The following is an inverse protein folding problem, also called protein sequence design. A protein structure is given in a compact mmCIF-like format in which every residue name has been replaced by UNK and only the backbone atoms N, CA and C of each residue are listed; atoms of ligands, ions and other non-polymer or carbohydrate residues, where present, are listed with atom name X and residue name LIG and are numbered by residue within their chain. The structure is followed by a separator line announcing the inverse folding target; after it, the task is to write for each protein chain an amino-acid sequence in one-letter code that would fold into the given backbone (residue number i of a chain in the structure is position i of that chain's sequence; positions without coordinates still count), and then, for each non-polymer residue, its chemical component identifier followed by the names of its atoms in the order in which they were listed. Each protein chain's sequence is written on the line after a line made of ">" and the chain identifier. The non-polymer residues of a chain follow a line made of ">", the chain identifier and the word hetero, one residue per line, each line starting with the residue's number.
data_IF_426878738572
#
_entry.id   IF_426878738572
#
_cell.length_a   1.000
_cell.length_b   1.000
_cell.length_c   1.000
_cell.angle_alpha   90.00
_cell.angle_beta   90.00
_cell.angle_gamma   90.00
#
_symmetry.space_group_name_H-M   'P 1'
#
loop_
_entity.id
_entity.type
_entity.pdbx_description
1 polymer ?
#
# COMPACT_ATOMS: atom_id res chain seq x y z
N UNK A 1 10.85 30.15 5.18
CA UNK A 1 11.29 31.35 4.82
C UNK A 1 12.78 30.38 4.03
N UNK A 2 13.41 29.81 4.21
CA UNK A 2 14.32 29.35 2.98
C UNK A 2 13.69 28.96 1.39
N UNK A 3 12.57 27.84 1.61
CA UNK A 3 11.68 27.72 0.46
C UNK A 3 11.47 29.17 -0.55
N UNK A 4 11.19 30.42 0.34
CA UNK A 4 10.46 31.77 -0.48
C UNK A 4 11.26 32.10 -1.03
N UNK A 5 12.70 31.79 -0.69
CA UNK A 5 13.96 32.51 -1.22
C UNK A 5 14.50 32.02 -2.93
N UNK A 6 14.20 30.41 -2.94
CA UNK A 6 14.27 29.29 -4.23
C UNK A 6 13.74 30.14 -5.10
N UNK A 7 12.45 30.38 -4.90
CA UNK A 7 11.43 31.42 -5.79
C UNK A 7 11.30 32.40 -6.34
N UNK A 8 12.47 33.10 -6.46
CA UNK A 8 12.79 34.29 -6.77
C UNK A 8 12.30 35.49 -6.28
N UNK A 9 11.25 35.35 -5.50
CA UNK A 9 10.32 36.67 -5.20
C UNK A 9 11.13 37.44 -3.99
N UNK A 10 12.25 36.66 -3.35
CA UNK A 10 13.20 37.98 -2.45
C UNK A 10 14.61 37.86 -2.90
N UNK A 11 15.48 39.21 -3.58
CA UNK A 11 16.56 38.78 -3.70
C UNK A 11 17.47 38.39 -3.08
N UNK A 12 18.63 37.40 -3.43
CA UNK A 12 19.56 37.07 -2.48
C UNK A 12 20.09 37.72 -1.86
N UNK A 13 20.69 39.25 -2.26
CA UNK A 13 21.37 40.34 -1.93
C UNK A 13 20.49 40.74 -0.71
N UNK A 14 19.68 40.71 -0.37
CA UNK A 14 18.61 41.08 0.37
C UNK A 14 18.43 39.94 1.61
N UNK A 15 18.87 38.86 1.84
CA UNK A 15 18.95 38.40 2.75
C UNK A 15 20.30 38.49 3.48
N UNK A 16 21.60 38.77 3.08
CA UNK A 16 22.92 38.95 3.86
C UNK A 16 23.58 37.49 3.82
N UNK A 17 23.40 36.22 2.94
CA UNK A 17 23.81 35.15 2.48
C UNK A 17 24.32 35.14 1.32
N UNK A 18 25.58 34.43 1.19
CA UNK A 18 25.98 34.03 -0.35
C UNK A 18 25.25 33.07 -1.03
N UNK A 19 25.06 32.72 -2.23
CA UNK A 19 24.57 31.51 -2.85
C UNK A 19 25.34 30.30 -2.33
N UNK A 20 26.52 30.16 -1.94
CA UNK A 20 27.20 29.26 -1.47
C UNK A 20 26.71 28.56 0.44
N UNK A 21 26.35 29.89 0.46
CA UNK A 21 26.10 30.04 2.27
C UNK A 21 24.27 29.13 1.87
N UNK A 22 23.81 29.33 0.96
CA UNK A 22 22.49 29.04 0.91
C UNK A 22 22.25 27.73 0.73
N UNK A 23 23.31 27.20 -0.33
CA UNK A 23 22.95 25.77 -1.06
C UNK A 23 23.80 25.01 0.01
N UNK A 24 24.41 25.31 1.22
CA UNK A 24 25.29 24.23 2.34
C UNK A 24 24.42 24.46 3.15
N UNK A 25 23.18 25.14 3.40
CA UNK A 25 22.76 25.39 4.28
C UNK A 25 21.20 24.33 4.00
N UNK A 26 21.09 24.39 2.83
CA UNK A 26 19.88 23.65 2.42
C UNK A 26 20.40 22.09 2.22
N UNK A 27 21.58 21.87 1.77
CA UNK A 27 22.09 20.46 1.76
C UNK A 27 22.43 20.14 3.24
N UNK A 28 22.47 20.94 4.20
CA UNK A 28 23.15 20.39 5.38
C UNK A 28 21.49 19.91 6.31
N UNK A 29 20.08 20.69 5.77
CA UNK A 29 19.37 21.18 6.40
C UNK A 29 18.43 19.58 5.75
N UNK A 30 18.61 19.18 4.55
CA UNK A 30 18.36 17.75 3.72
C UNK A 30 18.74 16.66 4.34
N UNK A 31 19.97 17.45 4.65
CA UNK A 31 21.02 15.39 5.49
C UNK A 31 20.12 15.92 6.57
N UNK A 32 20.48 16.28 6.92
CA UNK A 32 20.10 16.26 8.68
C UNK A 32 18.06 15.82 9.01
N UNK A 33 17.59 16.20 7.61
CA UNK A 33 15.90 15.35 7.50
C UNK A 33 16.09 14.35 6.93
N UNK A 34 17.14 14.09 6.51
CA UNK A 34 17.50 12.47 6.06
C UNK A 34 18.12 11.48 7.10
N UNK A 35 18.54 12.13 7.65
CA UNK A 35 19.49 11.10 8.71
C UNK A 35 18.45 10.69 10.27
N UNK A 36 17.24 11.59 10.10
CA UNK A 36 16.36 11.67 11.30
C UNK A 36 15.23 10.45 11.05
N UNK A 37 15.32 10.04 9.86
CA UNK A 37 14.15 9.00 9.45
C UNK A 37 14.83 7.55 9.21
N UNK A 38 14.44 6.72 9.81
CA UNK A 38 14.64 5.53 9.58
C UNK A 38 14.36 4.92 8.04
N UNK A 39 14.98 4.50 6.69
CA UNK A 39 14.77 4.62 5.71
C UNK A 39 13.22 4.36 5.43
N UNK A 40 12.11 4.86 4.74
CA UNK A 40 10.47 4.61 4.97
C UNK A 40 10.03 2.94 4.40
N UNK A 41 11.18 2.43 3.71
CA UNK A 41 10.90 0.99 3.51
C UNK A 41 10.94 -0.06 4.93
N UNK A 42 11.95 0.24 5.94
CA UNK A 42 12.37 -0.13 6.64
C UNK A 42 11.29 -0.68 7.88
N UNK A 43 11.08 -1.87 7.54
CA UNK A 43 10.07 -2.54 8.34
C UNK A 43 10.20 -3.17 9.73
N UNK A 44 9.96 -3.15 11.06
CA UNK A 44 10.60 -4.00 11.99
C UNK A 44 10.26 -5.35 12.09
N UNK A 45 10.94 -6.69 12.50
CA UNK A 45 10.95 -7.67 12.03
C UNK A 45 9.98 -7.95 13.04
N UNK A 46 8.67 -9.09 12.05
CA UNK A 46 7.48 -9.88 12.92
C UNK A 46 7.50 -9.98 13.87
N UNK A 47 7.08 -9.75 15.12
CA UNK A 47 7.56 -10.56 16.61
C UNK A 47 7.51 -11.89 16.32
N UNK A 48 7.87 -13.24 17.20
CA UNK A 48 7.56 -14.55 16.98
C UNK A 48 6.23 -14.34 18.02
N UNK A 49 5.70 -15.46 17.64
CA UNK A 49 4.12 -15.56 18.18
C UNK A 49 3.78 -15.53 19.90
N UNK A 50 4.96 -15.99 20.38
CA UNK A 50 4.86 -15.26 22.01
C UNK A 50 5.02 -14.31 22.40
N UNK A 51 5.51 -13.60 21.38
CA UNK A 51 5.58 -12.00 21.83
C UNK A 51 4.62 -10.87 21.11
N UNK A 52 3.46 -11.39 20.05
CA UNK A 52 2.43 -10.96 20.03
C UNK A 52 1.46 -10.09 20.92
N UNK A 53 1.50 -9.10 21.05
CA UNK A 53 0.34 -8.08 22.18
C UNK A 53 -1.04 -7.64 21.50
N UNK A 54 -0.98 -7.84 20.39
CA UNK A 54 -2.21 -7.64 19.71
C UNK A 54 -3.05 -8.58 19.45
N UNK A 55 -4.40 -8.95 19.89
CA UNK A 55 -5.54 -9.33 19.75
C UNK A 55 -6.60 -8.80 18.64
N UNK A 56 -7.40 -9.90 18.16
CA UNK A 56 -8.86 -9.61 17.05
C UNK A 56 -9.18 -8.62 17.85
N UNK A 57 -9.81 -7.74 17.32
CA UNK A 57 -11.07 -6.31 17.82
C UNK A 57 -10.39 -5.26 18.52
N UNK A 58 -8.73 -5.32 18.27
CA UNK A 58 -8.07 -4.10 19.54
C UNK A 58 -8.23 -3.43 18.08
N UNK A 59 -8.03 -2.08 18.72
CA UNK A 59 -8.26 -0.55 18.15
C UNK A 59 -6.73 0.09 18.65
N UNK A 60 -5.66 0.45 17.65
CA UNK A 60 -4.72 0.95 18.07
C UNK A 60 -4.70 2.57 17.51
N UNK A 61 -4.02 3.42 18.20
CA UNK A 61 -4.64 4.94 17.71
C UNK A 61 -3.03 5.17 17.58
N UNK A 62 -2.82 5.55 16.10
CA UNK A 62 -1.11 5.85 16.07
C UNK A 62 -0.99 7.35 15.14
N UNK A 63 -0.75 8.36 16.38
CA UNK A 63 -0.79 9.45 16.38
C UNK A 63 -2.54 9.76 15.64
N UNK A 64 -2.20 10.59 14.60
CA UNK A 64 -4.06 10.47 13.95
C UNK A 64 -4.44 9.26 13.34
N UNK A 65 -3.62 8.40 13.18
CA UNK A 65 -3.94 7.27 12.11
C UNK A 65 -4.89 6.13 13.08
N UNK A 66 -5.33 5.24 12.77
CA UNK A 66 -6.45 3.84 13.20
C UNK A 66 -6.30 2.66 12.82
N UNK A 67 -5.65 1.82 13.75
CA UNK A 67 -5.34 0.50 12.90
C UNK A 67 -6.40 -0.51 13.64
N UNK A 68 -7.02 -1.29 13.31
CA UNK A 68 -7.72 -2.47 13.83
C UNK A 68 -6.98 -3.82 13.50
N UNK A 69 -7.09 -4.04 14.63
CA UNK A 69 -6.98 -5.63 13.90
C UNK A 69 -8.40 -7.00 13.78
N UNK A 70 -9.03 -6.88 12.59
CA UNK A 70 -9.90 -6.99 11.79
C UNK A 70 -10.24 -7.82 10.96
N UNK A 71 -11.23 -8.38 10.66
CA UNK A 71 -11.68 -9.12 9.14
C UNK A 71 -12.34 -7.69 8.54
N UNK A 72 -11.93 -7.38 7.16
CA UNK A 72 -12.17 -6.80 6.08
C UNK A 72 -13.29 -6.84 6.22
N UNK A 73 -13.92 -8.00 6.35
CA UNK A 73 -15.49 -8.44 5.62
C UNK A 73 -16.47 -8.08 6.72
N UNK A 74 -16.34 -7.48 8.47
CA UNK A 74 -16.49 -7.81 9.45
C UNK A 74 -17.77 -6.43 9.25
N UNK A 75 -18.61 -6.10 9.34
CA UNK A 75 -18.88 -4.92 9.86
C UNK A 75 -18.86 -3.65 11.22
N UNK A 76 -18.79 -4.54 12.08
CA UNK A 76 -18.34 -4.00 13.46
C UNK A 76 -16.46 -3.55 13.58
N UNK A 77 -15.91 -4.53 12.91
CA UNK A 77 -14.37 -3.85 12.89
C UNK A 77 -14.32 -3.15 11.68
N UNK A 78 -15.27 -2.53 10.87
CA UNK A 78 -15.30 -1.75 9.95
C UNK A 78 -15.70 -0.14 11.03
N UNK A 79 -16.61 0.02 11.73
CA UNK A 79 -17.49 0.53 12.41
C UNK A 79 -15.94 0.86 13.76
N UNK A 80 -15.57 0.04 13.99
CA UNK A 80 -14.74 0.45 14.97
C UNK A 80 -13.44 1.04 14.64
N UNK A 81 -13.04 0.59 13.32
CA UNK A 81 -12.06 1.35 12.71
C UNK A 81 -12.60 2.97 12.33
N UNK A 82 -13.62 2.99 11.92
CA UNK A 82 -14.06 4.41 11.09
C UNK A 82 -13.89 5.28 12.24
N UNK A 83 -15.53 4.96 13.29
CA UNK A 83 -15.65 5.60 14.21
C UNK A 83 -16.79 6.68 13.58
N UNK A 84 -16.87 6.74 12.97
CA UNK A 84 -18.05 7.67 11.76
C UNK A 84 -16.97 8.32 10.98
N UNK A 85 -15.62 8.30 10.89
CA UNK A 85 -15.45 9.10 9.69
C UNK A 85 -15.80 8.18 8.24
N UNK A 86 -15.31 9.42 7.54
CA UNK A 86 -15.61 8.27 5.99
C UNK A 86 -14.30 8.72 4.95
N UNK A 87 -13.49 7.97 5.21
CA UNK A 87 -12.02 8.53 4.04
C UNK A 87 -12.80 7.94 2.60
N UNK A 88 -12.14 8.95 2.07
CA UNK A 88 -12.45 8.94 0.51
C UNK A 88 -12.05 8.00 -0.45
N UNK A 89 -10.70 7.99 -0.36
CA UNK A 89 -9.42 7.18 -0.61
C UNK A 89 -9.52 5.65 -0.14
N UNK A 90 -9.66 4.39 -1.33
CA UNK A 90 -9.36 3.27 -0.77
C UNK A 90 -8.04 2.95 -1.58
N UNK A 91 -7.05 2.91 -0.61
CA UNK A 91 -5.82 2.24 -1.20
C UNK A 91 -5.21 0.83 -0.63
N UNK A 92 -5.35 -0.06 -1.27
CA UNK A 92 -5.62 -1.50 -1.05
C UNK A 92 -4.82 -2.53 -1.89
N UNK A 93 -4.01 -3.31 -1.04
CA UNK A 93 -3.93 -4.69 -1.66
C UNK A 93 -4.59 -5.85 -0.90
N UNK A 94 -5.37 -6.43 -1.38
CA UNK A 94 -6.09 -8.00 -1.54
C UNK A 94 -5.33 -9.09 -1.75
N UNK A 95 -5.24 -10.04 -0.93
CA UNK A 95 -5.02 -11.45 -1.13
C UNK A 95 -5.88 -11.76 -2.89
N UNK A 96 -4.75 -11.79 -3.46
CA UNK A 96 -5.32 -12.36 -5.17
C UNK A 96 -4.80 -13.60 -5.57
N UNK A 97 -4.73 -14.41 -4.34
CA UNK A 97 -4.67 -16.15 -4.87
C UNK A 97 -3.31 -16.32 -6.01
N UNK A 98 -2.32 -15.66 -5.68
CA UNK A 98 -0.90 -15.76 -6.02
C UNK A 98 -0.11 -16.75 -5.55
N UNK A 99 -0.53 -17.09 -4.14
CA UNK A 99 -0.20 -18.30 -3.71
C UNK A 99 -0.50 -20.07 -4.23
N UNK A 100 -1.48 -20.25 -5.01
CA UNK A 100 -1.69 -21.22 -5.97
C UNK A 100 -2.81 -22.35 -5.63
N UNK A 101 -3.91 -21.86 -5.55
CA UNK A 101 -4.91 -22.58 -5.67
C UNK A 101 -6.02 -21.85 -6.66
N UNK A 102 -5.38 -22.86 -7.98
CA UNK A 102 -6.31 -22.51 -9.05
C UNK A 102 -6.96 -23.95 -8.80
N UNK A 103 -8.69 -23.35 -9.56
CA UNK A 103 -9.64 -24.03 -9.65
C UNK A 103 -9.25 -25.23 -11.06
N UNK A 104 -8.17 -25.34 -11.49
CA UNK A 104 -7.47 -25.38 -13.07
C UNK A 104 -6.85 -26.68 -12.64
N UNK A 105 -6.59 -27.19 -11.75
CA UNK A 105 -5.44 -28.14 -11.18
C UNK A 105 -4.35 -28.66 -11.32
N UNK A 106 -3.36 -27.01 -11.68
CA UNK A 106 -2.25 -26.85 -12.29
C UNK A 106 -1.50 -26.75 -10.77
N UNK A 107 -0.52 -27.79 -10.71
CA UNK A 107 0.44 -27.75 -9.86
C UNK A 107 0.91 -26.80 -9.84
N UNK A 108 0.93 -25.79 -8.86
CA UNK A 108 1.68 -24.13 -7.93
C UNK A 108 2.80 -24.37 -8.11
N UNK A 109 3.60 -23.37 -8.92
CA UNK A 109 4.55 -23.02 -8.09
C UNK A 109 4.87 -22.21 -7.59
N UNK A 110 5.10 -22.56 -6.06
CA UNK A 110 5.43 -22.41 -4.71
C UNK A 110 6.15 -20.66 -5.21
N UNK A 111 5.33 -19.89 -4.89
CA UNK A 111 5.63 -18.61 -4.58
C UNK A 111 6.37 -18.27 -3.48
N UNK A 112 7.45 -18.27 -3.46
CA UNK A 112 8.01 -17.68 -1.86
C UNK A 112 9.32 -18.42 -1.47
N UNK A 113 9.76 -18.29 -1.30
CA UNK A 113 11.09 -18.62 -0.45
C UNK A 113 11.11 -19.96 0.38
N UNK A 114 11.09 -21.30 -0.12
CA UNK A 114 11.68 -22.81 0.23
C UNK A 114 12.68 -22.16 1.30
N UNK A 115 12.03 -22.55 2.36
CA UNK A 115 12.56 -23.59 4.11
C UNK A 115 13.00 -24.58 3.74
N UNK A 116 13.85 -25.07 3.69
CA UNK A 116 14.37 -26.81 4.33
C UNK A 116 14.09 -26.89 5.59
N UNK A 117 12.92 -28.19 5.49
CA UNK A 117 12.32 -28.84 6.41
C UNK A 117 13.05 -29.62 7.06
N UNK A 118 14.40 -29.19 6.79
CA UNK A 118 15.70 -30.24 7.63
C UNK A 118 15.54 -31.82 7.05
N UNK A 119 14.63 -32.23 6.06
CA UNK A 119 14.22 -34.05 5.70
C UNK A 119 14.45 -33.41 4.01
N UNK A 120 14.89 -32.57 3.49
CA UNK A 120 14.81 -32.80 2.17
C UNK A 120 13.41 -32.55 0.89
N UNK A 121 12.47 -31.86 1.71
CA UNK A 121 11.40 -31.58 1.79
C UNK A 121 11.26 -29.94 1.62
N UNK A 122 10.82 -28.79 0.66
CA UNK A 122 10.69 -27.54 1.15
C UNK A 122 9.32 -27.06 1.66
N UNK A 123 9.02 -26.42 2.68
CA UNK A 123 7.44 -26.01 3.12
C UNK A 123 7.80 -24.41 2.96
N UNK A 124 6.60 -24.07 2.19
CA UNK A 124 6.79 -22.57 1.42
C UNK A 124 5.83 -21.96 2.75
N UNK A 125 6.14 -21.03 3.34
CA UNK A 125 5.45 -19.99 4.57
C UNK A 125 3.99 -19.97 3.35
N UNK A 126 2.76 -20.63 4.28
CA UNK A 126 1.40 -19.97 3.33
C UNK A 126 1.09 -18.88 4.24
N UNK A 127 0.72 -17.73 3.56
CA UNK A 127 -0.37 -16.60 4.36
C UNK A 127 -1.61 -17.06 3.94
N UNK A 128 -2.13 -16.96 5.45
CA UNK A 128 -3.08 -17.91 5.65
C UNK A 128 -4.21 -17.27 5.19
N UNK A 129 -4.44 -16.38 4.48
CA UNK A 129 -5.37 -15.51 3.74
C UNK A 129 -5.23 -15.48 1.87
N UNK A 130 -4.03 -16.27 1.57
CA UNK A 130 -3.50 -15.92 0.16
C UNK A 130 -3.76 -16.98 -0.34
N UNK A 131 -4.65 -17.94 0.35
CA UNK A 131 -5.08 -19.58 -0.09
C UNK A 131 -6.84 -19.57 -0.41
N UNK A 132 -7.43 -18.24 -1.19
CA UNK A 132 -8.76 -18.32 -1.75
C UNK A 132 -8.85 -18.74 -3.47
N UNK A 133 -9.86 -19.01 -3.05
CA UNK A 133 -10.23 -19.71 -4.76
C UNK A 133 -10.77 -18.32 -5.49
N UNK A 134 -10.45 -18.16 -7.34
CA UNK A 134 -11.50 -17.30 -8.00
C UNK A 134 -12.44 -17.15 -7.05
N UNK A 135 -13.42 -17.54 -6.88
CA UNK A 135 -14.80 -17.39 -6.09
C UNK A 135 -14.22 -16.65 -4.85
N UNK A 136 -14.10 -17.15 -3.83
CA UNK A 136 -13.67 -16.50 -2.69
C UNK A 136 -12.81 -14.92 -2.73
N UNK A 137 -12.12 -14.75 -3.92
CA UNK A 137 -11.50 -13.86 -4.46
C UNK A 137 -12.72 -12.69 -4.36
N UNK A 138 -13.88 -13.31 -4.73
CA UNK A 138 -14.51 -12.55 -5.87
C UNK A 138 -15.40 -12.26 -4.94
N UNK A 139 -15.91 -12.80 -3.66
CA UNK A 139 -16.92 -12.72 -2.27
C UNK A 139 -16.46 -12.10 -1.61
N UNK A 140 -15.16 -11.67 -1.16
CA UNK A 140 -14.06 -10.94 -0.61
C UNK A 140 -14.31 -9.25 -0.91
N UNK A 141 -13.68 -9.24 -2.41
CA UNK A 141 -13.94 -7.78 -2.63
C UNK A 141 -15.47 -7.45 -2.97
N UNK A 142 -16.17 -8.42 -3.25
CA UNK A 142 -17.53 -7.69 -3.27
C UNK A 142 -18.44 -6.75 -1.91
N UNK A 143 -17.61 -7.92 -0.96
CA UNK A 143 -17.99 -6.94 0.57
C UNK A 143 -17.41 -6.18 0.97
N UNK A 144 -15.66 -6.15 0.87
CA UNK A 144 -15.36 -4.93 0.76
C UNK A 144 -15.75 -3.29 -0.02
N UNK A 145 -15.72 -3.72 -1.36
CA UNK A 145 -16.27 -2.87 -2.00
C UNK A 145 -17.71 -2.23 -1.92
N UNK A 146 -18.71 -3.17 -1.69
CA UNK A 146 -19.69 -2.65 -1.11
C UNK A 146 -19.94 -1.72 0.39
N UNK A 147 -18.96 -2.35 1.26
CA UNK A 147 -19.06 -1.59 2.47
C UNK A 147 -18.40 -0.13 2.66
N UNK A 148 -18.42 0.15 1.44
CA UNK A 148 -17.75 1.96 1.52
C UNK A 148 -18.02 3.18 0.59
N UNK A 149 -18.22 4.18 1.05
CA UNK A 149 -18.44 4.96 -0.14
C UNK A 149 -17.51 5.76 -0.36
N UNK A 150 -16.38 4.70 -0.91
CA UNK A 150 -15.12 5.67 -1.48
C UNK A 150 -15.67 6.25 -2.76
N UNK A 151 -14.87 7.19 -3.05
CA UNK A 151 -15.04 8.42 -3.94
C UNK A 151 -13.70 7.77 -4.89
N UNK A 152 -12.15 7.29 -4.62
CA UNK A 152 -11.35 7.25 -5.76
C UNK A 152 -10.72 5.56 -4.72
N UNK A 153 -10.40 4.73 -5.96
CA UNK A 153 -10.07 3.18 -5.58
C UNK A 153 -8.83 3.19 -6.63
N UNK A 154 -7.32 2.85 -5.72
CA UNK A 154 -6.50 1.97 -5.91
C UNK A 154 -6.12 0.45 -5.71
N UNK A 155 -6.26 -0.18 -6.01
CA UNK A 155 -6.49 -1.36 -5.71
C UNK A 155 -5.37 -2.42 -6.66
N UNK A 156 -4.79 -2.98 -5.72
CA UNK A 156 -3.41 -3.96 -6.51
C UNK A 156 -3.72 -5.31 -6.72
N UNK A 157 -3.55 -5.60 -8.29
CA UNK A 157 -3.78 -6.99 -8.70
C UNK A 157 -2.66 -7.36 -9.30
N UNK A 158 -2.93 -8.60 -9.75
CA UNK A 158 -2.58 -9.36 -10.61
C UNK A 158 -3.28 -8.89 -12.07
N UNK A 159 -2.77 -9.86 -13.43
CA UNK A 159 -3.19 -10.00 -14.73
C UNK A 159 -4.29 -10.91 -14.76
N UNK A 160 -4.44 -11.80 -13.57
CA UNK A 160 -5.23 -13.03 -13.58
C UNK A 160 -6.47 -12.81 -13.17
N UNK A 161 -6.42 -11.69 -11.98
CA UNK A 161 -7.93 -11.48 -11.24
C UNK A 161 -7.62 -10.11 -11.52
N UNK A 162 -7.39 -9.17 -12.43
CA UNK A 162 -8.01 -8.57 -13.25
C UNK A 162 -9.60 -8.13 -13.98
N UNK A 163 -9.44 -9.49 -14.95
CA UNK A 163 -11.30 -8.99 -15.08
C UNK A 163 -11.57 -9.32 -14.56
N UNK A 164 -11.80 -10.10 -13.16
CA UNK A 164 -12.83 -10.09 -12.12
C UNK A 164 -12.95 -9.25 -11.16
N UNK A 165 -11.96 -8.36 -10.82
CA UNK A 165 -11.66 -7.45 -9.93
C UNK A 165 -12.34 -5.93 -11.16
N UNK A 166 -12.28 -6.30 -12.11
CA UNK A 166 -12.87 -4.98 -13.13
C UNK A 166 -14.42 -4.93 -13.16
N UNK A 167 -15.32 -6.25 -13.38
CA UNK A 167 -16.63 -6.85 -13.00
C UNK A 167 -16.97 -6.01 -11.99
N UNK A 168 -16.12 -6.46 -10.63
CA UNK A 168 -16.58 -6.04 -9.48
C UNK A 168 -16.51 -4.58 -9.16
N UNK A 169 -15.55 -3.96 -9.60
CA UNK A 169 -15.53 -2.38 -9.38
C UNK A 169 -16.47 -1.75 -9.97
N UNK A 170 -16.93 -2.01 -11.53
CA UNK A 170 -17.97 -1.46 -11.92
C UNK A 170 -18.96 -1.40 -11.40
N UNK A 171 -19.21 -2.95 -11.13
CA UNK A 171 -20.87 -3.30 -10.00
C UNK A 171 -20.54 -2.51 -8.95
N UNK A 172 -19.77 -2.35 -8.60
CA UNK A 172 -19.80 -1.46 -7.08
C UNK A 172 -20.06 0.37 -7.13
N UNK A 173 -20.59 0.64 -8.51
CA UNK A 173 -20.62 1.69 -9.07
C UNK A 173 -19.39 2.85 -8.89
N UNK A 174 -18.52 2.25 -8.82
CA UNK A 174 -16.81 2.96 -9.28
C UNK A 174 -16.74 2.62 -10.67
N UNK A 175 -16.30 3.99 -11.05
CA UNK A 175 -15.98 3.42 -12.61
C UNK A 175 -14.73 3.46 -12.72
N UNK A 176 -14.06 2.07 -13.26
CA UNK A 176 -12.46 2.18 -13.99
C UNK A 176 -12.33 2.94 -15.15
N UNK A 177 -10.81 3.29 -14.62
CA UNK A 177 -10.22 4.57 -15.34
C UNK A 177 -9.20 4.21 -16.12
N UNK A 178 -8.26 3.53 -15.53
CA UNK A 178 -7.14 3.37 -15.87
C UNK A 178 -6.18 2.13 -15.20
N UNK A 179 -5.33 1.33 -16.07
CA UNK A 179 -4.48 0.52 -15.02
C UNK A 179 -3.54 1.09 -15.26
N UNK A 180 -2.89 1.38 -14.22
CA UNK A 180 -1.23 1.52 -13.74
C UNK A 180 -0.80 0.21 -13.55
N UNK A 181 0.39 0.06 -13.91
CA UNK A 181 1.43 -0.72 -13.76
C UNK A 181 2.63 -0.07 -13.02
N UNK A 182 2.83 -0.77 -12.20
CA UNK A 182 4.53 -1.27 -11.13
C UNK A 182 5.21 -1.51 -11.89
N UNK A 183 6.33 -0.95 -12.55
CA UNK A 183 7.16 -1.79 -13.18
C UNK A 183 8.17 -2.06 -12.00
N UNK A 184 8.62 -3.33 -11.32
CA UNK A 184 9.59 -3.78 -10.20
C UNK A 184 11.06 -3.36 -11.14
N UNK A 185 11.32 -3.45 -12.40
CA UNK A 185 13.02 -3.11 -13.14
C UNK A 185 13.33 -4.72 -13.25
N UNK A 186 13.07 -5.48 -12.39
CA UNK A 186 13.60 -6.89 -12.28
C UNK A 186 12.42 -8.08 -12.29
N UNK A 187 12.51 -9.04 -13.31
CA UNK A 187 11.39 -9.80 -13.53
C UNK A 187 11.17 -10.78 -12.52
N UNK A 188 10.44 -11.86 -12.11
CA UNK A 188 9.95 -12.91 -11.41
C UNK A 188 10.86 -13.72 -11.23
N UNK A 189 11.00 -15.03 -10.66
CA UNK A 189 11.24 -15.95 -10.53
C UNK A 189 10.33 -17.38 -11.96
N UNK A 190 11.02 -18.04 -12.33
CA UNK A 190 10.67 -18.59 -13.29
C UNK A 190 11.28 -19.07 -14.65
N UNK A 191 10.50 -19.58 -15.24
CA UNK A 191 10.99 -19.63 -16.46
C UNK A 191 10.15 -18.90 -18.10
N UNK A 192 10.45 -18.54 -19.11
CA UNK A 192 9.48 -18.29 -19.95
C UNK A 192 9.44 -16.68 -19.85
N UNK A 193 8.41 -16.29 -20.31
CA UNK A 193 8.07 -15.35 -19.75
C UNK A 193 7.39 -14.95 -18.41
N UNK A 194 8.54 -13.63 -17.78
CA UNK A 194 8.60 -13.57 -16.33
C UNK A 194 7.52 -12.61 -15.89
N UNK A 195 6.49 -12.38 -15.17
CA UNK A 195 6.30 -11.05 -15.18
C UNK A 195 7.26 -9.94 -13.64
N UNK A 196 7.37 -8.90 -14.96
CA UNK A 196 8.15 -7.58 -13.97
C UNK A 196 7.24 -6.92 -13.49
N UNK A 197 5.92 -6.80 -13.24
CA UNK A 197 5.11 -6.05 -13.03
C UNK A 197 4.12 -6.88 -12.24
N UNK A 198 3.08 -5.51 -11.31
CA UNK A 198 2.29 -5.95 -10.95
C UNK A 198 1.29 -4.47 -11.40
N UNK A 199 -0.27 -4.76 -11.18
CA UNK A 199 -1.13 -4.31 -11.83
C UNK A 199 -1.23 -3.61 -10.63
N UNK A 200 -2.28 -2.03 -10.66
CA UNK A 200 -3.27 -1.29 -10.08
C UNK A 200 -4.71 -1.05 -10.58
N UNK A 201 -5.69 -0.90 -10.43
CA UNK A 201 -6.79 -0.41 -10.88
C UNK A 201 -7.32 0.77 -9.96
N UNK A 202 -7.00 1.55 -11.19
CA UNK A 202 -7.81 2.83 -10.66
C UNK A 202 -8.72 3.35 -11.30
N UNK A 203 -9.58 3.46 -10.23
CA UNK A 203 -11.24 3.39 -10.48
C UNK A 203 -11.56 5.14 -9.81
N UNK A 204 -13.27 5.51 -9.64
CA UNK A 204 -13.37 6.36 -9.53
C UNK A 204 -15.21 6.96 -9.29
N UNK A 205 -15.64 6.73 -8.58
CA UNK A 205 -17.15 7.18 -9.00
C UNK A 205 -17.90 8.35 -9.45
N UNK A 206 -16.96 9.62 -8.55
CA UNK A 206 -17.00 11.28 -9.51
C UNK A 206 -15.82 11.59 -9.72
N UNK A 207 -15.58 12.48 -11.46
CA UNK A 207 -14.72 12.68 -11.27
C UNK A 207 -13.64 13.68 -9.72
N UNK A 208 -12.77 12.82 -9.23
CA UNK A 208 -12.27 13.74 -8.44
C UNK A 208 -11.59 15.48 -8.75
N UNK A 209 -11.27 16.12 -7.64
CA UNK A 209 -10.44 17.34 -8.28
C UNK A 209 -8.92 17.26 -7.65
N UNK A 210 -8.50 16.86 -8.74
CA UNK A 210 -6.89 16.88 -8.72
C UNK A 210 -6.05 17.95 -8.04
N UNK A 211 -5.49 17.95 -7.17
CA UNK A 211 -5.03 19.04 -6.70
C UNK A 211 -3.64 19.59 -7.52
N UNK A 212 -3.61 19.50 -8.08
CA UNK A 212 -2.90 19.85 -9.38
C UNK A 212 -2.87 19.41 -10.94
N UNK A 213 -2.67 19.94 -12.08
CA UNK A 213 -3.38 20.13 -13.56
C UNK A 213 -1.84 19.17 -14.03
N UNK A 214 -1.35 18.20 -13.29
CA UNK A 214 -0.52 17.65 -13.80
C UNK A 214 -0.72 16.08 -14.32
N UNK A 215 -0.47 15.05 -15.52
CA UNK A 215 -0.60 13.86 -15.48
C UNK A 215 0.22 13.38 -15.35
N UNK A 216 -0.15 12.11 -14.79
CA UNK A 216 0.93 11.20 -14.32
C UNK A 216 1.04 10.00 -15.41
N UNK A 217 2.49 9.75 -15.80
CA UNK A 217 2.44 8.18 -16.62
C UNK A 217 1.68 7.11 -15.55
N UNK A 218 1.03 6.32 -15.89
CA UNK A 218 0.55 5.10 -15.49
C UNK A 218 1.50 3.96 -15.21
N UNK A 219 2.38 4.49 -15.76
CA UNK A 219 3.63 3.17 -15.73
C UNK A 219 4.38 3.72 -14.87
N UNK A 220 4.43 3.27 -13.29
CA UNK A 220 5.82 3.54 -12.29
C UNK A 220 6.92 2.99 -12.52
N UNK A 221 7.75 3.09 -11.71
CA UNK A 221 8.93 2.60 -11.57
C UNK A 221 9.36 2.76 -10.10
N UNK A 222 10.00 1.54 -9.11
CA UNK A 222 10.23 1.15 -8.36
C UNK A 222 10.77 0.23 -7.98
N UNK A 223 11.78 -0.35 -7.45
CA UNK A 223 12.67 -1.47 -7.12
C UNK A 223 11.56 -2.10 -5.80
N UNK A 224 11.26 -3.56 -5.95
CA UNK A 224 11.09 -4.36 -4.61
C UNK A 224 11.69 -3.68 -3.33
N UNK A 225 11.30 -3.22 -2.29
CA UNK A 225 12.10 -3.01 -1.35
C UNK A 225 12.62 -4.25 -1.01
N UNK A 226 14.01 -4.34 -0.84
CA UNK A 226 14.75 -5.63 -0.55
C UNK A 226 14.92 -5.90 0.99
N UNK A 227 13.58 -5.70 1.06
CA UNK A 227 13.79 -6.20 2.69
C UNK A 227 12.88 -7.87 2.49
N UNK A 228 13.56 -8.93 2.81
CA UNK A 228 13.59 -10.04 2.70
C UNK A 228 12.16 -10.62 4.14
N UNK A 229 11.95 -9.84 5.08
CA UNK A 229 10.86 -10.51 5.80
C UNK A 229 9.95 -10.39 5.46
N UNK A 230 9.37 -9.00 4.62
CA UNK A 230 8.16 -8.85 4.08
C UNK A 230 8.18 -9.11 2.78
N UNK A 231 8.12 -10.34 1.91
CA UNK A 231 8.30 -10.14 0.74
C UNK A 231 7.28 -9.69 -0.54
N UNK A 232 6.11 -9.42 0.34
CA UNK A 232 4.80 -9.16 -0.70
C UNK A 232 4.34 -6.90 -0.10
N UNK A 233 5.53 -6.74 0.68
CA UNK A 233 5.85 -5.47 1.02
C UNK A 233 5.60 -4.41 -0.75
N UNK A 234 4.67 -3.47 -0.49
CA UNK A 234 5.03 -2.35 -1.72
C UNK A 234 5.66 -1.19 -1.21
N UNK A 235 6.28 -0.94 -2.35
CA UNK A 235 7.27 0.27 -1.72
C UNK A 235 6.58 1.61 -1.65
N UNK A 236 6.93 2.28 -0.64
CA UNK A 236 5.99 3.40 -0.15
C UNK A 236 5.85 4.29 -1.17
N UNK A 237 7.37 4.44 -1.71
CA UNK A 237 7.39 5.65 -3.04
C UNK A 237 5.93 5.54 -4.09
N UNK A 238 5.80 4.11 -4.12
CA UNK A 238 4.61 3.88 -5.25
C UNK A 238 3.43 4.92 -4.96
N UNK A 239 2.81 4.19 -3.12
CA UNK A 239 2.05 4.22 -2.44
C UNK A 239 2.00 6.06 -2.23
N UNK A 240 3.05 6.46 -2.21
CA UNK A 240 2.98 8.46 -1.93
C UNK A 240 2.76 8.86 -3.09
N UNK A 241 3.36 8.04 -4.67
CA UNK A 241 2.81 8.16 -6.09
C UNK A 241 1.78 8.85 -5.86
N UNK A 242 0.92 7.16 -6.14
CA UNK A 242 -0.67 7.37 -6.03
C UNK A 242 -1.51 8.51 -5.12
N UNK A 243 -0.75 8.98 -3.96
CA UNK A 243 -1.65 9.64 -2.67
C UNK A 243 -1.49 11.09 -3.56
N UNK A 244 -0.45 11.60 -4.15
CA UNK A 244 0.69 12.55 -3.95
C UNK A 244 -1.04 13.65 -4.92
N UNK A 245 -2.07 13.28 -5.59
CA UNK A 245 -3.00 13.86 -6.08
C UNK A 245 -4.36 14.03 -5.70
N UNK A 246 -4.17 13.47 -4.52
CA UNK A 246 -5.54 13.11 -3.38
C UNK A 246 -5.80 13.74 -2.10
N UNK A 247 -4.47 14.96 -1.78
CA UNK A 247 -4.50 15.43 -1.05
C UNK A 247 -5.77 16.42 -0.46
N UNK A 248 -6.86 16.81 -1.79
CA UNK A 248 -8.30 16.98 -1.42
C UNK A 248 -8.95 16.14 -0.38
N UNK A 249 -8.61 14.64 -0.10
CA UNK A 249 -9.19 13.68 0.75
C UNK A 249 -8.66 13.76 2.29
N UNK A 250 -10.02 13.67 2.95
CA UNK A 250 -9.66 13.75 4.48
C UNK A 250 -8.48 12.57 4.81
N UNK A 251 -8.98 11.59 4.04
CA UNK A 251 -8.17 9.97 4.24
C UNK A 251 -8.52 8.46 3.45
N UNK A 252 -7.76 7.64 3.92
CA UNK A 252 -6.90 6.68 3.21
C UNK A 252 -7.84 5.72 4.27
N UNK A 253 -8.02 4.67 3.30
CA UNK A 253 -8.82 3.19 3.82
C UNK A 253 -7.90 2.22 2.83
N UNK A 254 -7.28 1.45 4.07
CA UNK A 254 -6.74 0.02 3.33
C UNK A 254 -7.09 -1.00 4.35
N UNK A 255 -8.19 -1.87 3.76
CA UNK A 255 -8.92 -3.24 4.30
C UNK A 255 -7.59 -4.59 4.41
N UNK A 256 -6.43 -3.99 3.60
CA UNK A 256 -5.45 -5.25 3.94
C UNK A 256 -4.04 -4.63 4.47
N UNK A 257 -3.96 -3.88 5.81
CA UNK A 257 -3.01 -3.34 5.81
C UNK A 257 -1.54 -3.87 6.24
N UNK A 258 -1.30 -5.34 5.65
CA UNK A 258 0.06 -5.72 5.97
C UNK A 258 1.01 -4.89 6.96
N UNK A 259 1.91 -4.86 6.53
CA UNK A 259 3.10 -4.37 7.00
C UNK A 259 3.15 -2.49 7.30
N UNK A 260 1.82 -2.01 6.98
CA UNK A 260 1.58 -0.64 7.72
C UNK A 260 2.05 0.17 6.13
N UNK A 261 2.98 -0.19 5.46
CA UNK A 261 2.92 0.82 4.15
C UNK A 261 2.11 2.02 3.82
N UNK A 262 1.28 1.99 3.50
CA UNK A 262 -0.18 2.19 3.55
C UNK A 262 -0.34 3.57 4.87
N UNK A 263 0.11 3.58 5.54
CA UNK A 263 0.18 4.70 6.84
C UNK A 263 1.49 5.18 6.79
N UNK A 264 2.41 4.95 6.04
CA UNK A 264 3.79 5.85 6.17
C UNK A 264 3.34 6.55 5.21
N UNK A 265 2.84 6.15 3.52
CA UNK A 265 2.79 6.76 2.27
C UNK A 265 1.71 7.38 3.08
N UNK A 266 0.76 7.58 3.89
CA UNK A 266 -0.24 8.60 4.05
C UNK A 266 -0.07 9.52 5.04
N UNK A 267 0.73 9.09 6.34
CA UNK A 267 1.56 10.23 6.83
C UNK A 267 2.28 11.11 6.00
N UNK A 268 2.98 10.72 4.96
CA UNK A 268 4.19 11.62 4.48
C UNK A 268 3.52 12.62 3.45
N UNK A 269 2.09 12.10 3.22
CA UNK A 269 1.28 13.34 2.31
C UNK A 269 0.45 13.67 2.90
N UNK A 270 0.53 13.97 4.36
CA UNK A 270 -0.31 14.73 5.75
C UNK A 270 -1.82 14.25 5.18
N UNK A 271 -1.87 12.56 4.97
CA UNK A 271 -3.53 12.15 5.08
C UNK A 271 -3.51 11.53 6.25
N UNK A 272 -4.90 11.36 6.86
CA UNK A 272 -5.37 10.19 8.07
C UNK A 272 -5.68 8.85 7.09
N UNK A 273 -4.79 8.00 7.79
CA UNK A 273 -4.78 6.66 7.31
C UNK A 273 -5.90 5.56 8.23
N UNK A 274 -6.25 4.38 7.58
CA UNK A 274 -7.33 4.07 8.47
C UNK A 274 -7.10 2.37 7.75
N UNK A 275 -6.38 1.83 9.22
CA UNK A 275 -5.90 0.31 8.74
C UNK A 275 -6.75 -0.75 9.26
N UNK A 276 -6.99 -2.26 8.23
CA UNK A 276 -7.44 -3.19 8.94
C UNK A 276 -6.39 -3.98 8.54
N UNK A 277 -6.29 -4.87 9.37
CA UNK A 277 -5.45 -6.00 9.32
C UNK A 277 -5.35 -6.99 10.23
N UNK A 278 -5.85 -8.10 9.21
CA UNK A 278 -6.28 -9.66 10.46
C UNK A 278 -5.20 -10.62 11.41
N UNK A 279 -3.97 -10.46 10.57
CA UNK A 279 -3.15 -11.12 11.47
C UNK A 279 -2.29 -10.19 12.66
N UNK A 280 -2.98 -10.44 14.08
CA UNK A 280 -1.98 -9.78 14.75
C UNK A 280 -0.58 -9.43 14.95
N UNK A 281 0.00 -10.47 14.77
CA UNK A 281 1.52 -10.19 14.35
C UNK A 281 1.91 -8.73 13.66
N UNK A 282 0.66 -8.80 12.26
CA UNK A 282 1.10 -7.61 11.81
C UNK A 282 0.65 -6.69 11.94
N UNK A 283 -0.28 -6.40 12.55
CA UNK A 283 -0.74 -5.22 13.62
C UNK A 283 0.56 -4.90 14.79
N UNK A 284 0.95 -5.65 14.97
CA UNK A 284 2.39 -5.34 16.01
C UNK A 284 3.68 -5.12 15.30
N UNK A 285 3.77 -5.12 13.77
CA UNK A 285 4.69 -4.10 13.17
C UNK A 285 4.11 -3.03 12.80
N UNK A 286 2.74 -3.02 12.65
CA UNK A 286 2.59 -1.68 12.35
C UNK A 286 2.92 -0.41 13.20
#
# INVERSE_FOLDING_TARGET
>A
IFADIDTGEIPMELTGYTEDEVESLVTALSEALHNDLSEPDDIPETPEAEAVISQKGDLWILGRHRVVCGDATNERDRELLLDGAHPEILLTDPPYCSGGFQESGRATGSIGSKQSDGKGGFTTPTISSDNLSTRGYQVLMKNVLGATDIKVAYIFTDWRMWIYLFDLVESSGLGVRNMIVWNKKSPGMGNGWRAQHELIMFAHRTKPKWDNHKGYSNVLEATRSGNELHPTQKPVEILEKLLDNTQWAEGVLDTFGGSGTTLIAAESVGQQAFLMEMEPAFVDTI
#
